data_IF_372503357871
#
_entry.id   IF_372503357871
#
_cell.length_a   1.000
_cell.length_b   1.000
_cell.length_c   1.000
_cell.angle_alpha   90.00
_cell.angle_beta   90.00
_cell.angle_gamma   90.00
#
_symmetry.space_group_name_H-M   'P 1'
#
loop_
_entity.id
_entity.type
_entity.pdbx_description
1 polymer ?
#
# COMPACT_ATOMS: atom_id res chain seq x y z
N UNK A 1 3.64 -10.44 6.37
CA UNK A 1 3.63 -9.47 6.59
C UNK A 1 3.50 -8.26 5.17
N UNK A 2 2.67 -7.33 5.01
CA UNK A 2 2.88 -6.44 3.96
C UNK A 2 2.75 -5.05 4.40
N UNK A 3 3.26 -3.95 4.05
CA UNK A 3 3.20 -2.91 4.12
C UNK A 3 3.07 -1.90 3.19
N UNK A 4 1.42 -0.98 3.26
CA UNK A 4 1.66 0.03 2.08
C UNK A 4 1.54 1.54 2.72
N UNK A 5 2.70 2.02 1.79
CA UNK A 5 3.34 3.16 1.53
C UNK A 5 2.67 4.47 0.81
N UNK A 6 2.31 5.65 1.68
CA UNK A 6 1.78 6.24 1.02
C UNK A 6 3.15 7.24 0.10
N UNK A 7 3.09 7.51 -1.05
CA UNK A 7 4.07 7.82 -1.41
C UNK A 7 3.96 9.65 -0.88
N UNK A 8 3.05 9.92 -0.98
CA UNK A 8 3.20 11.86 -1.15
C UNK A 8 3.58 12.24 0.80
N UNK A 9 2.72 11.27 1.42
CA UNK A 9 3.03 11.53 3.22
C UNK A 9 4.12 10.77 3.49
N UNK A 10 4.58 10.13 2.80
CA UNK A 10 5.87 8.68 3.85
C UNK A 10 4.86 7.99 4.88
N UNK A 11 3.45 8.12 5.16
CA UNK A 11 2.78 7.41 6.29
C UNK A 11 2.83 5.39 5.57
N UNK A 12 2.85 5.00 6.92
CA UNK A 12 3.42 3.75 6.64
C UNK A 12 1.91 2.71 7.23
N UNK A 13 1.51 1.77 6.71
CA UNK A 13 0.38 0.68 7.31
C UNK A 13 0.66 -0.46 7.46
N UNK A 14 0.34 -1.56 8.21
CA UNK A 14 1.32 -3.03 8.15
C UNK A 14 -0.49 -3.16 8.02
N UNK A 15 0.10 -4.74 7.18
CA UNK A 15 -1.40 -5.52 7.00
C UNK A 15 -0.61 -6.99 6.98
N UNK A 16 -1.56 -8.26 7.45
CA UNK A 16 -1.17 -9.31 7.29
C UNK A 16 -1.22 -10.48 6.10
N UNK A 17 -2.54 -9.37 5.14
CA UNK A 17 -2.78 -10.11 3.91
C UNK A 17 -3.12 -9.10 3.00
N UNK A 18 -2.73 -9.37 1.40
CA UNK A 18 -3.31 -8.88 0.92
C UNK A 18 -4.66 -7.88 0.32
N UNK A 19 -5.72 -9.01 0.79
CA UNK A 19 -6.88 -8.77 1.08
C UNK A 19 -7.17 -7.81 1.90
N UNK A 20 -6.79 -7.52 3.13
CA UNK A 20 -6.45 -6.09 4.05
C UNK A 20 -6.13 -5.46 3.68
N UNK A 21 -4.92 -5.01 2.76
CA UNK A 21 -4.83 -4.15 2.25
C UNK A 21 -5.51 -3.51 1.35
N UNK A 22 -6.08 -4.58 0.39
CA UNK A 22 -7.05 -4.23 -0.68
C UNK A 22 -7.97 -3.37 0.01
N UNK A 23 -8.47 -4.01 0.91
CA UNK A 23 -9.73 -3.70 1.70
C UNK A 23 -9.47 -1.90 2.48
N UNK A 24 -8.39 -2.24 2.87
CA UNK A 24 -8.22 -0.36 3.48
C UNK A 24 -7.98 0.50 2.18
N UNK A 25 -7.25 0.04 1.06
CA UNK A 25 -7.03 1.07 -0.17
C UNK A 25 -8.78 1.28 -0.75
N UNK A 26 -9.22 0.35 -1.08
CA UNK A 26 -10.59 0.89 -1.24
C UNK A 26 -11.38 1.91 -0.47
N UNK A 27 -11.01 2.09 0.48
CA UNK A 27 -11.55 2.80 1.92
C UNK A 27 -11.37 4.27 1.44
N UNK A 28 -9.89 4.49 0.78
CA UNK A 28 -8.90 5.77 0.78
C UNK A 28 -9.77 6.70 -0.44
N UNK A 29 -9.61 7.83 -0.42
CA UNK A 29 -10.13 8.70 -1.34
C UNK A 29 -9.12 8.45 -2.76
N UNK A 30 -9.71 8.84 -4.13
CA UNK A 30 -9.66 9.16 -5.05
C UNK A 30 -8.28 9.86 -5.36
N UNK A 31 -7.09 9.36 -5.92
CA UNK A 31 -5.41 10.55 -5.85
C UNK A 31 -4.83 9.98 -4.83
N UNK A 32 -4.79 8.83 -4.26
CA UNK A 32 -4.05 8.20 -3.16
C UNK A 32 -3.25 7.51 -3.98
N UNK A 33 -1.91 7.76 -3.95
CA UNK A 33 -0.56 7.32 -4.71
C UNK A 33 0.53 6.81 -3.86
N UNK A 34 0.39 5.17 -3.79
CA UNK A 34 0.74 3.83 -2.82
C UNK A 34 1.43 2.89 -2.75
N UNK A 35 2.27 2.19 -2.51
CA UNK A 35 2.95 1.28 -2.75
C UNK A 35 2.73 0.24 -1.80
N UNK A 36 2.71 -1.37 -2.37
CA UNK A 36 2.27 -2.16 -1.25
C UNK A 36 3.92 -3.31 -1.30
N UNK A 37 4.29 -3.11 -0.04
CA UNK A 37 5.44 -3.97 -0.18
C UNK A 37 5.64 -5.12 0.90
N UNK A 38 5.90 -6.07 0.19
CA UNK A 38 6.20 -7.16 0.89
C UNK A 38 7.09 -7.21 1.90
N UNK A 39 7.33 -7.41 3.05
CA UNK A 39 8.11 -7.77 4.02
C UNK A 39 9.06 -8.50 4.06
N UNK A 40 8.81 -9.88 3.33
CA UNK A 40 10.04 -10.84 3.30
C UNK A 40 10.57 -10.95 2.45
N UNK A 41 10.19 -9.52 1.42
CA UNK A 41 11.29 -9.96 0.56
C UNK A 41 11.61 -8.44 0.52
N UNK A 42 11.39 -7.57 0.83
CA UNK A 42 11.57 -6.24 0.65
C UNK A 42 11.00 -5.51 -0.82
N UNK A 43 10.12 -6.41 -1.55
CA UNK A 43 9.64 -5.74 -2.73
C UNK A 43 8.34 -5.40 -3.10
N UNK A 44 8.29 -4.29 -4.12
CA UNK A 44 7.13 -3.97 -4.28
C UNK A 44 6.21 -4.70 -4.90
N UNK A 45 5.02 -5.33 -4.66
CA UNK A 45 4.34 -6.26 -5.16
C UNK A 45 3.06 -5.62 -5.78
N UNK A 46 2.75 -4.60 -5.73
CA UNK A 46 1.74 -3.19 -6.03
C UNK A 46 2.08 -2.18 -5.80
N UNK A 47 1.72 -1.11 -6.79
CA UNK A 47 1.58 0.46 -6.27
C UNK A 47 0.68 0.83 -7.20
N UNK A 48 0.18 1.92 -7.09
CA UNK A 48 -0.66 2.87 -8.16
C UNK A 48 -0.14 4.13 -8.22
N UNK A 49 0.28 4.87 -8.54
CA UNK A 49 0.55 6.54 -8.81
C UNK A 49 -0.14 7.37 -10.05
N UNK A 50 -0.45 8.11 -9.95
CA UNK A 50 -1.77 9.01 -10.88
C UNK A 50 -0.44 10.04 -11.39
N UNK A 51 -0.68 10.21 -12.95
CA UNK A 51 -0.34 10.55 -14.24
C UNK A 51 -0.73 12.31 -13.84
#
# INVERSE_FOLDING_TARGET
MLTLKDVNTNKTWKFETKTDASDFISTMSFGFEWQLIDNNTNEVIACHYYE
#
